data_IF_738782284877
#
_entry.id   IF_738782284877
#
_cell.length_a   1.000
_cell.length_b   1.000
_cell.length_c   1.000
_cell.angle_alpha   90.00
_cell.angle_beta   90.00
_cell.angle_gamma   90.00
#
_symmetry.space_group_name_H-M   'P 1'
#
loop_
_entity.id
_entity.type
_entity.pdbx_description
1 polymer ?
#
# COMPACT_ATOMS: atom_id res chain seq x y z
N UNK A 1 -7.45 -18.72 6.90
CA UNK A 1 -6.45 -17.61 7.12
C UNK A 1 -6.30 -16.93 5.97
N UNK A 2 -6.62 -15.60 5.83
CA UNK A 2 -6.19 -14.49 5.14
C UNK A 2 -4.94 -14.22 4.42
N UNK A 3 -4.82 -15.35 3.13
CA UNK A 3 -2.97 -14.99 2.58
C UNK A 3 -2.94 -13.09 1.72
N UNK A 4 -2.73 -12.04 2.86
CA UNK A 4 -2.65 -10.58 2.53
C UNK A 4 -1.49 -10.71 1.38
N UNK A 5 -0.25 -11.73 1.07
CA UNK A 5 1.07 -11.42 0.39
C UNK A 5 0.74 -11.54 -0.61
N UNK A 6 -0.46 -12.77 -1.36
CA UNK A 6 -0.84 -12.84 -2.44
C UNK A 6 -1.46 -12.36 -2.84
N UNK A 7 -2.59 -11.19 -2.22
CA UNK A 7 -3.32 -10.12 -3.04
C UNK A 7 -2.27 -9.29 -3.44
N UNK A 8 -0.78 -8.78 -2.77
CA UNK A 8 -0.24 -7.94 -3.12
C UNK A 8 1.03 -7.91 -3.74
N UNK A 9 0.85 -9.48 -3.97
CA UNK A 9 1.89 -10.32 -5.43
C UNK A 9 1.28 -10.64 -6.54
N UNK A 10 0.12 -10.72 -6.46
CA UNK A 10 -0.76 -11.30 -7.46
C UNK A 10 -0.54 -10.55 -8.90
N UNK A 11 -0.08 -11.26 -10.04
CA UNK A 11 0.93 -11.14 -11.19
C UNK A 11 -0.85 -10.44 -11.63
N UNK A 12 -1.73 -10.83 -11.83
CA UNK A 12 -3.00 -10.19 -12.48
C UNK A 12 -3.52 -8.84 -11.65
N UNK A 13 -2.66 -8.13 -10.88
CA UNK A 13 -2.93 -6.92 -10.07
C UNK A 13 -2.16 -6.08 -10.11
N UNK A 14 -0.84 -6.47 -10.25
CA UNK A 14 0.33 -6.08 -10.36
C UNK A 14 1.01 -6.54 -11.00
N UNK A 15 2.09 -5.75 -11.93
CA UNK A 15 2.97 -5.41 -12.87
C UNK A 15 4.37 -5.55 -12.80
N UNK A 16 4.93 -6.56 -12.35
CA UNK A 16 5.92 -7.37 -11.96
C UNK A 16 5.88 -7.25 -10.60
N UNK A 17 5.28 -7.66 -9.84
CA UNK A 17 4.92 -7.91 -8.41
C UNK A 17 6.13 -7.96 -7.37
N UNK A 18 7.51 -8.76 -8.28
CA UNK A 18 8.37 -9.05 -6.92
C UNK A 18 9.34 -7.51 -7.48
N UNK A 19 9.51 -6.31 -7.91
CA UNK A 19 9.59 -5.38 -8.18
C UNK A 19 9.63 -4.61 -7.25
N UNK A 20 10.40 -3.60 -6.51
CA UNK A 20 10.39 -2.30 -5.81
C UNK A 20 10.11 -0.83 -6.81
N UNK A 21 8.91 -0.81 -7.20
CA UNK A 21 8.60 0.52 -7.84
C UNK A 21 7.71 1.28 -7.81
N UNK A 22 8.25 2.40 -7.11
CA UNK A 22 7.30 3.30 -5.97
C UNK A 22 6.32 4.08 -7.33
N UNK A 23 7.02 4.46 -8.57
CA UNK A 23 6.11 4.99 -9.51
C UNK A 23 5.26 4.40 -9.92
N UNK A 24 4.64 3.12 -9.51
CA UNK A 24 3.25 2.21 -9.96
C UNK A 24 2.36 2.79 -8.91
N UNK A 25 2.14 3.67 -7.99
CA UNK A 25 1.21 4.18 -7.43
C UNK A 25 1.04 5.89 -7.82
N UNK A 26 1.37 6.13 -9.37
CA UNK A 26 1.76 7.62 -10.03
C UNK A 26 0.76 7.69 -10.48
N UNK A 27 -0.29 8.33 -11.30
CA UNK A 27 -1.01 9.22 -12.15
C UNK A 27 0.65 9.43 -13.34
N UNK A 28 -0.14 10.25 -14.74
CA UNK A 28 0.72 10.42 -15.73
C UNK A 28 0.73 11.52 -14.99
N UNK A 29 0.05 12.21 -14.25
CA UNK A 29 -0.09 14.10 -14.14
C UNK A 29 0.69 14.07 -12.17
N UNK A 30 1.26 12.69 -11.90
CA UNK A 30 2.29 12.85 -10.87
C UNK A 30 1.58 12.55 -9.55
N UNK A 31 0.26 12.50 -9.63
CA UNK A 31 -0.92 12.78 -8.55
C UNK A 31 -1.01 10.97 -8.07
N UNK A 32 -1.21 10.48 -6.61
CA UNK A 32 -1.72 9.25 -6.27
C UNK A 32 -2.87 8.92 -6.94
N UNK A 33 -2.27 7.39 -7.72
CA UNK A 33 -3.19 6.71 -8.11
C UNK A 33 -4.03 5.74 -7.33
N UNK A 34 -5.60 7.03 -6.02
CA UNK A 34 -5.87 6.26 -5.02
C UNK A 34 -6.73 4.89 -5.42
N UNK A 35 -6.95 4.25 -6.64
CA UNK A 35 -7.78 3.47 -7.05
C UNK A 35 -6.59 2.31 -7.04
N UNK A 36 -5.46 2.25 -7.40
CA UNK A 36 -4.74 1.28 -7.50
C UNK A 36 -4.13 1.29 -5.68
N UNK A 37 -4.18 2.44 -5.06
CA UNK A 37 -3.36 2.49 -3.72
C UNK A 37 -4.52 1.54 -2.39
N UNK A 38 -5.80 1.33 -3.00
CA UNK A 38 -6.83 0.81 -2.06
C UNK A 38 -6.67 -0.62 -2.45
N UNK A 39 -5.82 -1.00 -3.14
CA UNK A 39 -5.82 -2.50 -3.23
C UNK A 39 -4.64 -3.04 -2.74
N UNK A 40 -3.64 -2.42 -2.09
CA UNK A 40 -2.89 -2.98 -1.46
C UNK A 40 -3.33 -3.36 0.18
N UNK A 41 -3.17 -4.47 0.68
CA UNK A 41 -3.93 -5.20 1.81
C UNK A 41 -2.67 -5.66 2.62
N UNK A 42 -2.44 -4.87 3.89
CA UNK A 42 -2.02 -4.87 4.71
C UNK A 42 -2.32 -4.75 6.23
N UNK A 43 -2.93 -3.67 6.66
CA UNK A 43 -4.18 -3.20 7.58
C UNK A 43 -4.82 -4.16 7.65
N UNK A 44 -5.35 -5.75 6.89
CA UNK A 44 -6.11 -6.53 7.58
C UNK A 44 -7.81 -6.13 6.93
N UNK A 45 -8.62 -6.58 7.19
CA UNK A 45 -9.82 -6.45 6.53
C UNK A 45 -11.03 -6.17 7.80
N UNK A 46 -12.67 -6.12 7.77
CA UNK A 46 -13.81 -6.46 8.27
C UNK A 46 -13.29 -6.53 9.92
N UNK A 47 -14.11 -6.98 10.42
CA UNK A 47 -14.46 -7.23 12.01
C UNK A 47 -13.04 -6.63 12.92
N UNK A 48 -12.39 -6.86 12.33
CA UNK A 48 -10.84 -7.37 12.96
C UNK A 48 -9.61 -6.88 12.41
N UNK A 49 -10.15 -5.33 11.21
CA UNK A 49 -8.82 -4.59 10.77
C UNK A 49 -8.07 -4.18 12.28
N UNK A 50 -7.08 -3.30 11.28
CA UNK A 50 -6.01 -3.10 12.32
C UNK A 50 -6.74 -1.78 12.65
N UNK A 51 -6.91 -1.40 14.08
CA UNK A 51 -7.35 0.58 14.85
C UNK A 51 -6.43 0.84 14.73
N UNK A 52 -5.06 0.74 14.85
CA UNK A 52 -3.87 1.57 14.10
C UNK A 52 -3.38 1.95 13.00
N UNK A 53 -4.21 1.74 11.62
CA UNK A 53 -4.57 2.16 10.75
C UNK A 53 -3.61 3.58 10.00
N UNK A 54 -4.42 4.48 10.81
CA UNK A 54 -3.94 5.80 10.49
C UNK A 54 -2.59 6.80 11.27
N UNK A 55 -3.30 5.69 12.57
CA UNK A 55 -1.41 6.36 13.49
C UNK A 55 0.00 5.91 12.15
N UNK A 56 -0.24 4.72 12.20
CA UNK A 56 1.15 4.32 11.56
C UNK A 56 1.19 4.90 10.03
N UNK A 57 -0.45 5.09 9.28
CA UNK A 57 0.18 5.88 8.35
C UNK A 57 1.02 7.19 8.55
N UNK A 58 0.84 7.63 9.34
CA UNK A 58 0.98 9.37 9.49
C UNK A 58 2.16 8.81 10.49
N UNK A 59 2.66 8.31 11.62
CA UNK A 59 3.91 8.23 12.16
C UNK A 59 5.08 8.02 11.18
N UNK A 60 5.18 6.35 10.54
CA UNK A 60 6.13 6.33 8.77
C UNK A 60 6.60 7.28 8.05
N UNK A 61 5.01 8.25 7.65
CA UNK A 61 5.39 9.30 6.86
C UNK A 61 6.03 10.51 7.32
N UNK A 62 5.94 11.11 8.22
CA UNK A 62 6.41 11.51 9.43
C UNK A 62 7.74 11.42 9.72
N UNK A 63 7.75 10.42 10.21
CA UNK A 63 9.43 9.79 10.41
C UNK A 63 10.45 10.33 9.27
N UNK A 64 9.56 9.42 8.24
CA UNK A 64 10.55 9.50 6.72
C UNK A 64 10.63 10.90 6.03
N UNK A 65 9.68 12.24 6.08
CA UNK A 65 9.65 12.95 5.61
C UNK A 65 10.67 14.13 6.47
N UNK A 66 10.79 13.93 7.86
CA UNK A 66 11.74 14.78 8.76
C UNK A 66 13.12 13.80 8.86
N UNK A 67 13.75 12.48 8.05
CA UNK A 67 15.10 12.26 7.85
C UNK A 67 15.42 12.06 6.68
N UNK A 68 14.70 12.48 5.39
CA UNK A 68 15.11 12.31 4.89
C UNK A 68 15.15 13.63 3.72
#
# INVERSE_FOLDING_TARGET
>A
FVNQWQINHDQKLWEDPSEFRPERFLTTDGTVNKVLSEKVIIFGLGKRKCIGETIARLEVFLFLAILL
#
